data_IF_720209888255
#
_entry.id   IF_720209888255
#
_cell.length_a   1.000
_cell.length_b   1.000
_cell.length_c   1.000
_cell.angle_alpha   90.00
_cell.angle_beta   90.00
_cell.angle_gamma   90.00
#
_symmetry.space_group_name_H-M   'P 1'
#
loop_
_entity.id
_entity.type
_entity.pdbx_description
1 polymer ?
2 polymer ?
3 non-polymer ?
4 water ?
#
# COMPACT_ATOMS: atom_id res chain seq x y z
N UNK A 7 26.50 -32.55 2.59
CA UNK A 7 25.81 -31.33 3.01
C UNK A 7 26.75 -30.39 3.79
N UNK A 8 27.18 -30.73 5.03
CA UNK A 8 27.96 -29.74 5.81
C UNK A 8 29.28 -29.33 5.15
N UNK A 9 30.04 -30.29 4.63
CA UNK A 9 31.25 -30.00 3.87
C UNK A 9 30.99 -29.04 2.71
N UNK A 10 29.75 -28.99 2.21
CA UNK A 10 29.33 -28.13 1.11
C UNK A 10 28.61 -26.87 1.59
N UNK A 11 28.79 -26.47 2.85
CA UNK A 11 28.04 -25.36 3.44
C UNK A 11 28.55 -24.03 2.89
N UNK A 12 27.62 -23.20 2.40
CA UNK A 12 27.94 -21.87 1.85
C UNK A 12 27.39 -20.80 2.80
N UNK A 13 28.29 -20.23 3.59
CA UNK A 13 27.93 -19.20 4.56
C UNK A 13 27.63 -17.90 3.85
N UNK A 14 26.50 -17.29 4.17
CA UNK A 14 26.19 -15.94 3.75
C UNK A 14 26.75 -14.97 4.79
N UNK A 15 27.69 -14.13 4.37
CA UNK A 15 28.28 -13.20 5.34
C UNK A 15 27.29 -12.10 5.68
N UNK A 16 27.41 -11.57 6.90
CA UNK A 16 26.61 -10.42 7.27
C UNK A 16 26.96 -9.23 6.37
N UNK A 17 25.95 -8.44 6.02
CA UNK A 17 26.22 -7.19 5.32
C UNK A 17 26.53 -6.12 6.36
N UNK A 18 27.50 -5.27 6.07
CA UNK A 18 27.89 -4.26 7.02
C UNK A 18 27.81 -2.88 6.39
N UNK A 19 27.48 -1.90 7.22
CA UNK A 19 27.37 -0.52 6.76
C UNK A 19 28.73 -0.01 6.32
N UNK A 20 28.75 0.82 5.28
CA UNK A 20 29.97 1.54 4.94
C UNK A 20 30.36 2.50 6.05
N UNK A 21 31.63 2.88 6.08
CA UNK A 21 32.12 3.83 7.07
C UNK A 21 31.31 5.13 7.01
N UNK A 22 31.08 5.62 5.79
CA UNK A 22 30.38 6.89 5.63
C UNK A 22 28.95 6.77 6.15
N UNK A 23 28.33 5.62 5.90
CA UNK A 23 26.95 5.38 6.29
C UNK A 23 26.82 5.21 7.80
N UNK A 24 27.76 4.47 8.39
CA UNK A 24 27.73 4.35 9.85
C UNK A 24 27.99 5.70 10.50
N UNK A 25 28.87 6.51 9.89
CA UNK A 25 29.10 7.85 10.41
C UNK A 25 27.83 8.70 10.36
N UNK A 26 27.13 8.67 9.23
CA UNK A 26 25.87 9.41 9.14
C UNK A 26 24.87 8.93 10.21
N UNK A 27 24.81 7.63 10.48
CA UNK A 27 23.87 7.17 11.51
C UNK A 27 24.24 7.74 12.88
N UNK A 28 25.54 7.78 13.21
CA UNK A 28 25.95 8.29 14.52
C UNK A 28 25.70 9.79 14.62
N UNK A 29 25.96 10.52 13.54
CA UNK A 29 25.65 11.94 13.49
C UNK A 29 24.16 12.18 13.71
N UNK A 30 23.30 11.42 13.01
CA UNK A 30 21.86 11.56 13.15
C UNK A 30 21.41 11.26 14.57
N UNK A 31 22.02 10.28 15.20
CA UNK A 31 21.61 9.94 16.55
C UNK A 31 21.83 11.10 17.51
N UNK A 32 22.89 11.89 17.31
CA UNK A 32 23.17 12.98 18.22
C UNK A 32 22.35 14.22 17.90
N UNK A 33 21.81 14.33 16.71
CA UNK A 33 21.04 15.52 16.39
C UNK A 33 19.58 15.20 16.15
N UNK A 34 19.16 13.96 16.47
CA UNK A 34 17.77 13.59 16.25
C UNK A 34 16.90 14.44 17.13
N UNK A 35 17.41 14.91 18.28
CA UNK A 35 16.62 15.69 19.22
C UNK A 35 16.87 17.18 19.18
N UNK A 36 17.53 17.66 18.13
CA UNK A 36 17.81 19.07 17.92
C UNK A 36 17.25 19.46 16.56
N UNK A 37 16.02 19.96 16.50
CA UNK A 37 15.44 20.28 15.19
C UNK A 37 16.19 21.36 14.41
N UNK A 38 16.81 22.33 15.11
CA UNK A 38 17.65 23.33 14.43
C UNK A 38 18.76 22.66 13.63
N UNK A 39 19.57 21.82 14.29
CA UNK A 39 20.58 20.99 13.63
C UNK A 39 19.99 20.21 12.46
N UNK A 40 18.85 19.52 12.67
CA UNK A 40 18.34 18.68 11.61
C UNK A 40 18.03 19.50 10.35
N UNK A 41 17.68 20.79 10.53
CA UNK A 41 17.30 21.65 9.41
C UNK A 41 18.49 22.35 8.75
N UNK A 42 19.73 22.12 9.21
CA UNK A 42 20.86 22.93 8.73
C UNK A 42 21.32 22.47 7.34
N UNK A 43 22.00 23.38 6.63
CA UNK A 43 22.58 23.00 5.34
C UNK A 43 23.54 21.83 5.51
N UNK A 44 24.48 21.95 6.46
CA UNK A 44 25.46 20.88 6.67
C UNK A 44 24.79 19.53 6.97
N UNK A 45 23.71 19.54 7.76
CA UNK A 45 23.08 18.27 8.12
C UNK A 45 22.31 17.65 6.97
N UNK A 46 21.83 18.47 6.00
CA UNK A 46 21.22 17.94 4.79
C UNK A 46 22.17 17.02 4.05
N UNK A 47 23.48 17.27 4.18
CA UNK A 47 24.47 16.42 3.52
C UNK A 47 24.45 15.01 4.11
N UNK A 48 24.47 14.91 5.44
CA UNK A 48 24.36 13.60 6.08
C UNK A 48 22.97 12.96 5.79
N UNK A 49 21.89 13.74 5.85
CA UNK A 49 20.59 13.17 5.49
C UNK A 49 20.58 12.64 4.08
N UNK A 50 21.28 13.31 3.16
CA UNK A 50 21.41 12.82 1.79
C UNK A 50 22.13 11.48 1.72
N UNK A 51 23.19 11.31 2.50
CA UNK A 51 23.84 10.02 2.56
C UNK A 51 22.86 8.97 3.04
N UNK A 52 22.13 9.29 4.11
CA UNK A 52 21.16 8.35 4.65
C UNK A 52 20.17 7.94 3.55
N UNK A 53 19.52 8.93 2.94
CA UNK A 53 18.46 8.54 2.01
C UNK A 53 19.04 7.82 0.81
N UNK A 54 20.19 8.25 0.29
CA UNK A 54 20.68 7.58 -0.89
C UNK A 54 21.01 6.13 -0.59
N UNK A 55 21.77 5.87 0.48
CA UNK A 55 22.12 4.49 0.75
C UNK A 55 20.90 3.64 1.04
N UNK A 56 20.02 4.11 1.93
CA UNK A 56 18.86 3.31 2.33
C UNK A 56 17.95 2.98 1.15
N UNK A 57 17.73 3.94 0.25
CA UNK A 57 16.85 3.59 -0.87
C UNK A 57 17.54 2.62 -1.82
N UNK A 58 18.85 2.77 -2.00
CA UNK A 58 19.58 1.84 -2.86
C UNK A 58 19.48 0.42 -2.32
N UNK A 59 19.48 0.28 -0.99
CA UNK A 59 19.52 -1.03 -0.36
C UNK A 59 18.12 -1.63 -0.25
N UNK A 60 17.13 -0.81 0.03
CA UNK A 60 15.82 -1.36 0.39
C UNK A 60 14.86 -1.45 -0.79
N UNK A 61 15.01 -0.59 -1.80
CA UNK A 61 13.86 -0.27 -2.65
C UNK A 61 14.02 -0.63 -4.13
N UNK A 62 15.12 -1.26 -4.51
CA UNK A 62 15.24 -1.72 -5.89
C UNK A 62 14.47 -3.02 -6.01
N UNK A 63 14.07 -3.33 -7.24
CA UNK A 63 13.40 -4.60 -7.50
C UNK A 63 14.25 -5.80 -7.04
N UNK A 64 15.59 -5.69 -7.14
CA UNK A 64 16.53 -6.76 -6.81
C UNK A 64 16.97 -6.77 -5.34
N UNK A 65 16.28 -6.01 -4.49
CA UNK A 65 16.73 -5.84 -3.11
C UNK A 65 16.88 -7.19 -2.41
N UNK A 66 17.96 -7.31 -1.60
CA UNK A 66 18.31 -8.55 -0.93
C UNK A 66 17.69 -8.51 0.48
N UNK A 67 16.73 -9.38 0.79
CA UNK A 67 16.15 -9.33 2.15
C UNK A 67 17.17 -9.43 3.26
N UNK A 68 18.19 -10.29 3.15
CA UNK A 68 19.20 -10.37 4.22
C UNK A 68 19.95 -9.06 4.39
N UNK A 69 20.23 -8.36 3.29
CA UNK A 69 20.89 -7.06 3.39
C UNK A 69 20.02 -6.05 4.13
N UNK A 70 18.71 -6.00 3.79
CA UNK A 70 17.80 -5.06 4.45
C UNK A 70 17.69 -5.40 5.92
N UNK A 71 17.63 -6.70 6.25
CA UNK A 71 17.54 -7.09 7.65
C UNK A 71 18.80 -6.76 8.42
N UNK A 72 19.97 -6.95 7.80
CA UNK A 72 21.21 -6.54 8.43
C UNK A 72 21.22 -5.05 8.66
N UNK A 73 20.71 -4.26 7.70
CA UNK A 73 20.74 -2.81 7.86
C UNK A 73 19.81 -2.37 9.00
N UNK A 74 18.58 -2.85 8.98
CA UNK A 74 17.64 -2.60 10.08
C UNK A 74 18.32 -2.88 11.43
N UNK A 75 18.97 -4.05 11.55
CA UNK A 75 19.63 -4.42 12.80
C UNK A 75 20.74 -3.42 13.16
N UNK A 76 21.56 -3.04 12.18
CA UNK A 76 22.62 -2.07 12.45
C UNK A 76 22.07 -0.71 12.85
N UNK A 77 20.99 -0.24 12.18
CA UNK A 77 20.39 1.04 12.60
C UNK A 77 19.88 0.93 14.01
N UNK A 78 19.23 -0.19 14.34
CA UNK A 78 18.68 -0.38 15.67
C UNK A 78 19.77 -0.29 16.72
N UNK A 79 20.95 -0.82 16.40
CA UNK A 79 22.05 -0.87 17.36
C UNK A 79 22.75 0.49 17.45
N UNK A 80 22.53 1.37 16.49
CA UNK A 80 22.93 2.76 16.70
C UNK A 80 21.95 3.41 17.65
N UNK A 81 20.66 3.34 17.33
CA UNK A 81 19.60 3.94 18.15
C UNK A 81 18.23 3.57 17.58
N UNK A 82 17.28 3.16 18.42
CA UNK A 82 15.91 2.94 17.93
C UNK A 82 15.32 4.16 17.25
N UNK A 83 15.68 5.37 17.69
CA UNK A 83 15.24 6.59 16.99
C UNK A 83 15.84 6.65 15.59
N UNK A 84 17.13 6.32 15.45
CA UNK A 84 17.73 6.27 14.12
C UNK A 84 17.01 5.25 13.23
N UNK A 85 16.70 4.06 13.79
CA UNK A 85 15.97 3.07 12.99
C UNK A 85 14.62 3.63 12.53
N UNK A 86 13.82 4.17 13.46
CA UNK A 86 12.53 4.69 13.05
C UNK A 86 12.69 5.88 12.12
N UNK A 87 13.74 6.68 12.27
CA UNK A 87 13.90 7.81 11.37
C UNK A 87 14.13 7.31 9.95
N UNK A 88 15.06 6.37 9.79
CA UNK A 88 15.47 5.94 8.46
C UNK A 88 14.36 5.14 7.78
N UNK A 89 13.77 4.17 8.50
CA UNK A 89 12.72 3.30 7.94
C UNK A 89 11.64 4.12 7.24
N UNK A 90 11.36 5.32 7.75
CA UNK A 90 10.23 6.08 7.22
C UNK A 90 10.64 7.30 6.41
N UNK A 91 11.88 7.36 5.94
CA UNK A 91 12.23 8.40 4.99
C UNK A 91 11.45 8.24 3.71
N UNK A 92 11.10 9.35 3.09
CA UNK A 92 10.43 9.35 1.80
C UNK A 92 11.30 10.05 0.76
N UNK A 93 11.35 9.53 -0.45
CA UNK A 93 12.20 10.16 -1.45
C UNK A 93 11.47 11.37 -2.05
N UNK A 94 11.97 11.87 -3.17
CA UNK A 94 11.33 13.01 -3.85
C UNK A 94 10.02 12.68 -4.58
N UNK A 95 9.60 11.42 -4.60
CA UNK A 95 8.26 11.04 -5.02
C UNK A 95 7.37 10.73 -3.83
N UNK A 96 7.84 11.02 -2.63
CA UNK A 96 7.06 10.74 -1.45
C UNK A 96 6.97 9.27 -1.11
N UNK A 97 7.73 8.40 -1.80
CA UNK A 97 7.65 6.95 -1.59
C UNK A 97 8.62 6.52 -0.49
N UNK A 98 8.12 5.69 0.43
CA UNK A 98 8.96 5.03 1.42
C UNK A 98 9.42 3.68 0.89
N UNK A 99 10.37 3.06 1.60
CA UNK A 99 10.75 1.69 1.31
C UNK A 99 9.55 0.77 1.32
N UNK A 100 8.56 1.05 2.15
CA UNK A 100 7.38 0.19 2.16
C UNK A 100 6.58 0.32 0.86
N UNK A 101 6.50 1.54 0.27
CA UNK A 101 5.86 1.69 -1.05
C UNK A 101 6.60 0.87 -2.12
N UNK A 102 7.94 0.98 -2.16
CA UNK A 102 8.66 0.28 -3.22
C UNK A 102 8.62 -1.22 -3.02
N UNK A 103 8.86 -1.67 -1.79
CA UNK A 103 8.76 -3.08 -1.43
C UNK A 103 7.45 -3.68 -1.90
N UNK A 104 6.35 -3.04 -1.52
CA UNK A 104 5.04 -3.55 -1.89
C UNK A 104 4.90 -3.58 -3.39
N UNK A 105 5.21 -2.45 -4.04
CA UNK A 105 5.14 -2.34 -5.49
C UNK A 105 5.89 -3.47 -6.21
N UNK A 106 7.04 -3.87 -5.69
CA UNK A 106 7.88 -4.87 -6.34
C UNK A 106 7.46 -6.31 -6.03
N UNK A 107 6.36 -6.48 -5.30
CA UNK A 107 6.05 -7.71 -4.58
C UNK A 107 7.24 -8.25 -3.79
N UNK A 108 8.00 -7.37 -3.13
CA UNK A 108 9.11 -7.84 -2.28
C UNK A 108 8.62 -8.07 -0.84
N UNK A 109 7.84 -9.16 -0.68
CA UNK A 109 7.13 -9.34 0.57
C UNK A 109 8.00 -9.81 1.72
N UNK A 110 9.15 -10.43 1.47
CA UNK A 110 10.08 -10.67 2.59
C UNK A 110 10.50 -9.35 3.19
N UNK A 111 10.85 -8.40 2.35
CA UNK A 111 11.25 -7.08 2.84
C UNK A 111 10.06 -6.34 3.47
N UNK A 112 8.88 -6.42 2.86
CA UNK A 112 7.69 -5.87 3.54
C UNK A 112 7.58 -6.44 4.96
N UNK A 113 7.78 -7.75 5.11
CA UNK A 113 7.68 -8.39 6.41
C UNK A 113 8.73 -7.86 7.38
N UNK A 114 9.96 -7.64 6.89
CA UNK A 114 11.02 -7.08 7.72
C UNK A 114 10.63 -5.70 8.23
N UNK A 115 10.11 -4.85 7.33
CA UNK A 115 9.77 -3.49 7.71
C UNK A 115 8.65 -3.47 8.75
N UNK A 116 7.56 -4.19 8.50
CA UNK A 116 6.49 -4.28 9.49
C UNK A 116 7.00 -4.80 10.83
N UNK A 117 7.94 -5.76 10.81
CA UNK A 117 8.43 -6.34 12.05
C UNK A 117 9.32 -5.38 12.85
N UNK A 118 9.87 -4.35 12.23
CA UNK A 118 10.55 -3.35 13.03
C UNK A 118 9.58 -2.64 13.97
N UNK A 119 8.26 -2.76 13.73
CA UNK A 119 7.20 -2.06 14.47
C UNK A 119 7.47 -0.56 14.65
N UNK A 120 8.17 0.05 13.71
CA UNK A 120 8.34 1.51 13.66
C UNK A 120 7.83 2.10 12.36
N UNK A 121 7.31 1.27 11.47
CA UNK A 121 6.88 1.72 10.15
C UNK A 121 5.56 2.49 10.24
N UNK A 122 5.48 3.64 9.57
CA UNK A 122 4.18 4.31 9.39
C UNK A 122 3.55 3.81 8.09
N UNK A 123 2.63 2.84 8.19
CA UNK A 123 2.14 2.21 6.97
C UNK A 123 1.04 3.01 6.30
N UNK A 124 0.60 4.11 6.90
CA UNK A 124 -0.44 4.94 6.31
C UNK A 124 0.09 6.13 5.52
N UNK A 125 1.38 6.16 5.20
CA UNK A 125 1.98 7.33 4.57
C UNK A 125 1.58 7.40 3.09
N UNK A 126 1.10 8.57 2.66
CA UNK A 126 0.72 8.78 1.27
C UNK A 126 1.93 9.28 0.47
N UNK A 127 2.23 8.62 -0.66
CA UNK A 127 3.28 9.16 -1.54
C UNK A 127 2.80 10.41 -2.26
N UNK A 128 3.64 10.94 -3.17
CA UNK A 128 3.28 12.17 -3.85
C UNK A 128 2.08 11.95 -4.76
N UNK A 129 1.97 10.76 -5.34
CA UNK A 129 0.79 10.38 -6.10
C UNK A 129 -0.48 10.37 -5.25
N UNK A 130 -0.37 10.32 -3.91
CA UNK A 130 -1.51 10.32 -3.03
C UNK A 130 -1.98 8.97 -2.52
N UNK A 131 -1.13 7.93 -2.57
CA UNK A 131 -1.54 6.56 -2.29
C UNK A 131 -0.73 5.96 -1.14
N UNK A 132 -1.37 5.12 -0.37
CA UNK A 132 -0.79 4.40 0.75
C UNK A 132 -0.24 3.08 0.29
N UNK A 133 0.68 2.49 1.06
CA UNK A 133 1.15 1.13 0.72
C UNK A 133 0.01 0.12 0.61
N UNK A 134 -1.04 0.23 1.44
CA UNK A 134 -2.17 -0.70 1.32
C UNK A 134 -2.83 -0.56 -0.05
N UNK A 135 -3.00 0.68 -0.53
CA UNK A 135 -3.55 0.88 -1.86
C UNK A 135 -2.68 0.23 -2.94
N UNK A 136 -1.34 0.37 -2.84
CA UNK A 136 -0.43 -0.29 -3.79
C UNK A 136 -0.58 -1.79 -3.68
N UNK A 137 -0.69 -2.30 -2.46
CA UNK A 137 -0.79 -3.74 -2.27
C UNK A 137 -1.99 -4.32 -2.99
N UNK A 138 -3.11 -3.56 -3.03
CA UNK A 138 -4.35 -4.01 -3.69
C UNK A 138 -4.12 -4.46 -5.12
N UNK A 139 -3.09 -3.89 -5.75
CA UNK A 139 -2.75 -4.15 -7.14
C UNK A 139 -1.44 -4.92 -7.30
N UNK A 140 -0.75 -5.27 -6.20
CA UNK A 140 0.54 -5.95 -6.35
C UNK A 140 0.34 -7.41 -6.69
N UNK A 141 1.21 -7.93 -7.58
CA UNK A 141 1.22 -9.37 -7.87
C UNK A 141 1.52 -10.18 -6.60
N UNK A 142 0.81 -11.30 -6.47
CA UNK A 142 0.93 -12.20 -5.33
C UNK A 142 0.80 -13.59 -5.90
N UNK A 143 1.78 -14.45 -5.66
CA UNK A 143 1.66 -15.78 -6.24
C UNK A 143 1.63 -16.90 -5.21
N UNK A 144 2.37 -16.81 -4.11
CA UNK A 144 2.29 -17.84 -3.09
C UNK A 144 1.39 -17.41 -1.95
N UNK A 145 0.76 -18.41 -1.34
CA UNK A 145 0.00 -18.08 -0.15
C UNK A 145 0.82 -17.48 0.95
N UNK A 146 2.09 -17.82 1.13
CA UNK A 146 2.95 -17.15 2.09
C UNK A 146 2.94 -15.63 1.91
N UNK A 147 2.77 -15.14 0.67
CA UNK A 147 2.78 -13.69 0.44
C UNK A 147 1.49 -13.02 0.89
N UNK A 148 0.35 -13.61 0.53
CA UNK A 148 -0.95 -13.07 0.93
C UNK A 148 -1.03 -12.91 2.45
N UNK A 149 -0.24 -13.69 3.20
CA UNK A 149 -0.20 -13.50 4.66
C UNK A 149 0.49 -12.19 5.04
N UNK A 150 1.59 -11.85 4.36
CA UNK A 150 2.21 -10.55 4.57
C UNK A 150 1.26 -9.44 4.18
N UNK A 151 0.62 -9.59 3.01
CA UNK A 151 -0.37 -8.60 2.58
C UNK A 151 -1.40 -8.38 3.67
N UNK A 152 -1.89 -9.47 4.29
CA UNK A 152 -2.91 -9.31 5.35
C UNK A 152 -2.34 -8.70 6.62
N UNK A 153 -1.09 -8.99 6.94
CA UNK A 153 -0.43 -8.27 8.02
C UNK A 153 -0.38 -6.77 7.73
N UNK A 154 0.03 -6.38 6.53
CA UNK A 154 0.05 -4.97 6.17
C UNK A 154 -1.35 -4.33 6.31
N UNK A 155 -2.40 -5.00 5.80
CA UNK A 155 -3.77 -4.49 5.98
C UNK A 155 -4.11 -4.31 7.45
N UNK A 156 -3.69 -5.25 8.30
CA UNK A 156 -3.99 -5.18 9.72
C UNK A 156 -3.30 -4.04 10.42
N UNK A 157 -2.14 -3.61 9.90
CA UNK A 157 -1.28 -2.65 10.59
C UNK A 157 -1.62 -1.20 10.27
N UNK A 158 -2.62 -0.96 9.45
CA UNK A 158 -2.85 0.41 9.05
C UNK A 158 -4.30 0.59 8.67
N UNK A 159 -4.62 1.70 8.03
CA UNK A 159 -6.01 2.09 7.83
C UNK A 159 -6.44 1.66 6.43
N UNK A 160 -7.12 0.50 6.35
CA UNK A 160 -7.64 0.04 5.07
C UNK A 160 -8.74 0.93 4.52
N UNK A 161 -9.21 1.91 5.28
CA UNK A 161 -10.28 2.79 4.82
C UNK A 161 -9.80 4.17 4.43
N UNK A 162 -8.47 4.38 4.37
CA UNK A 162 -7.93 5.64 3.84
C UNK A 162 -8.45 5.92 2.42
N UNK A 163 -8.59 7.18 2.08
CA UNK A 163 -8.97 7.61 0.74
C UNK A 163 -7.80 8.35 0.09
N UNK A 164 -7.53 8.01 -1.17
CA UNK A 164 -6.44 8.61 -1.95
C UNK A 164 -6.72 10.08 -2.26
N UNK A 165 -5.63 10.85 -2.44
CA UNK A 165 -5.74 12.28 -2.78
C UNK A 165 -6.40 12.51 -4.14
N UNK A 166 -6.08 11.68 -5.14
CA UNK A 166 -6.82 11.72 -6.41
C UNK A 166 -8.09 10.86 -6.27
N UNK A 167 -9.26 11.49 -6.41
CA UNK A 167 -10.58 10.89 -6.49
C UNK A 167 -11.08 10.34 -5.17
N UNK A 168 -10.28 10.34 -4.11
CA UNK A 168 -10.75 9.77 -2.86
C UNK A 168 -11.02 8.29 -2.93
N UNK A 169 -10.42 7.60 -3.91
CA UNK A 169 -10.59 6.16 -4.03
C UNK A 169 -9.98 5.45 -2.83
N UNK A 170 -10.53 4.30 -2.56
CA UNK A 170 -10.12 3.45 -1.46
C UNK A 170 -9.37 2.23 -2.02
N UNK A 171 -8.58 1.55 -1.16
CA UNK A 171 -7.94 0.30 -1.60
C UNK A 171 -8.99 -0.74 -2.03
N UNK A 172 -10.12 -0.83 -1.31
CA UNK A 172 -11.16 -1.75 -1.75
C UNK A 172 -11.63 -1.42 -3.17
N UNK A 173 -11.75 -0.14 -3.49
CA UNK A 173 -12.20 0.21 -4.84
C UNK A 173 -11.18 -0.20 -5.90
N UNK A 174 -9.88 0.01 -5.64
CA UNK A 174 -8.84 -0.37 -6.61
C UNK A 174 -8.85 -1.87 -6.86
N UNK A 175 -8.91 -2.67 -5.79
CA UNK A 175 -9.01 -4.13 -5.92
C UNK A 175 -10.25 -4.53 -6.71
N UNK A 176 -11.39 -3.93 -6.39
CA UNK A 176 -12.62 -4.28 -7.10
C UNK A 176 -12.47 -3.98 -8.58
N UNK A 177 -11.87 -2.83 -8.91
CA UNK A 177 -11.82 -2.39 -10.31
C UNK A 177 -10.90 -3.26 -11.13
N UNK A 178 -9.95 -3.95 -10.50
CA UNK A 178 -9.14 -4.91 -11.22
C UNK A 178 -9.69 -6.32 -11.14
N UNK A 179 -10.91 -6.50 -10.64
CA UNK A 179 -11.40 -7.86 -10.42
C UNK A 179 -10.50 -8.75 -9.57
N UNK A 180 -9.81 -8.20 -8.56
CA UNK A 180 -8.96 -9.00 -7.68
C UNK A 180 -9.74 -9.52 -6.48
N UNK A 181 -10.40 -10.67 -6.67
CA UNK A 181 -11.25 -11.24 -5.63
C UNK A 181 -10.41 -11.61 -4.40
N UNK A 182 -9.23 -12.21 -4.61
CA UNK A 182 -8.37 -12.53 -3.47
C UNK A 182 -8.11 -11.31 -2.60
N UNK A 183 -7.83 -10.18 -3.25
CA UNK A 183 -7.51 -8.95 -2.53
C UNK A 183 -8.77 -8.35 -1.86
N UNK A 184 -9.92 -8.38 -2.56
CA UNK A 184 -11.19 -7.97 -1.96
C UNK A 184 -11.49 -8.75 -0.69
N UNK A 185 -11.31 -10.08 -0.72
CA UNK A 185 -11.54 -10.89 0.46
C UNK A 185 -10.62 -10.49 1.61
N UNK A 186 -9.33 -10.28 1.33
CA UNK A 186 -8.42 -9.93 2.41
C UNK A 186 -8.72 -8.55 2.99
N UNK A 187 -9.09 -7.60 2.12
CA UNK A 187 -9.49 -6.28 2.59
C UNK A 187 -10.75 -6.38 3.44
N UNK A 188 -11.77 -7.09 2.95
CA UNK A 188 -12.97 -7.25 3.73
C UNK A 188 -12.66 -7.86 5.10
N UNK A 189 -11.88 -8.93 5.12
CA UNK A 189 -11.51 -9.59 6.36
C UNK A 189 -10.73 -8.70 7.32
N UNK A 190 -10.11 -7.64 6.81
CA UNK A 190 -9.35 -6.74 7.67
C UNK A 190 -10.09 -5.43 7.93
N UNK A 191 -11.39 -5.41 7.66
CA UNK A 191 -12.24 -4.32 8.09
C UNK A 191 -12.50 -3.24 7.09
N UNK A 192 -12.30 -3.50 5.81
CA UNK A 192 -12.62 -2.47 4.84
C UNK A 192 -14.12 -2.26 4.86
N UNK A 193 -14.52 -1.01 4.96
CA UNK A 193 -15.94 -0.66 4.94
C UNK A 193 -16.41 -0.56 3.49
N UNK A 194 -17.44 -1.36 3.13
CA UNK A 194 -17.93 -1.36 1.75
C UNK A 194 -18.76 -0.14 1.41
N UNK A 195 -19.16 0.69 2.38
CA UNK A 195 -20.02 1.82 2.05
C UNK A 195 -19.27 3.14 1.85
N UNK A 196 -17.93 3.14 1.84
CA UNK A 196 -17.22 4.40 1.58
C UNK A 196 -17.47 4.85 0.14
N UNK A 197 -17.64 6.14 -0.05
CA UNK A 197 -17.85 6.76 -1.35
C UNK A 197 -16.64 7.62 -1.71
N UNK A 198 -16.22 7.53 -2.98
CA UNK A 198 -15.11 8.35 -3.45
C UNK A 198 -15.61 9.77 -3.72
N UNK A 199 -14.72 10.64 -4.23
CA UNK A 199 -15.09 12.04 -4.38
C UNK A 199 -16.28 12.25 -5.31
N UNK A 200 -16.56 11.32 -6.22
CA UNK A 200 -17.70 11.46 -7.10
C UNK A 200 -18.94 10.74 -6.57
N UNK A 201 -18.88 10.18 -5.35
CA UNK A 201 -19.97 9.40 -4.78
C UNK A 201 -20.00 7.92 -5.11
N UNK A 202 -18.97 7.38 -5.76
CA UNK A 202 -19.00 5.96 -6.14
C UNK A 202 -18.61 5.09 -4.96
N UNK A 203 -19.25 3.93 -4.84
CA UNK A 203 -18.88 2.90 -3.87
C UNK A 203 -18.12 1.77 -4.58
N UNK A 204 -17.59 0.83 -3.79
CA UNK A 204 -17.02 -0.39 -4.38
C UNK A 204 -18.09 -1.20 -5.13
N UNK A 205 -19.32 -1.19 -4.62
CA UNK A 205 -20.40 -1.90 -5.29
C UNK A 205 -20.64 -1.30 -6.66
N UNK A 206 -20.56 0.03 -6.78
CA UNK A 206 -20.70 0.65 -8.09
C UNK A 206 -19.52 0.32 -9.00
N UNK A 207 -18.29 0.31 -8.47
CA UNK A 207 -17.15 -0.10 -9.29
C UNK A 207 -17.36 -1.52 -9.82
N UNK A 208 -17.85 -2.43 -8.95
CA UNK A 208 -18.10 -3.80 -9.38
C UNK A 208 -19.20 -3.86 -10.46
N UNK A 209 -20.21 -2.98 -10.38
CA UNK A 209 -21.25 -2.97 -11.42
C UNK A 209 -20.72 -2.42 -12.74
N UNK A 210 -19.96 -1.33 -12.70
CA UNK A 210 -19.29 -0.81 -13.88
C UNK A 210 -18.43 -1.86 -14.62
N UNK A 211 -17.68 -2.67 -13.87
CA UNK A 211 -16.72 -3.57 -14.51
C UNK A 211 -17.25 -4.99 -14.71
N UNK A 212 -18.49 -5.26 -14.28
CA UNK A 212 -19.14 -6.54 -14.46
C UNK A 212 -18.62 -7.71 -13.65
N UNK A 213 -18.09 -7.47 -12.44
CA UNK A 213 -17.50 -8.56 -11.65
C UNK A 213 -18.58 -9.19 -10.77
N UNK A 214 -19.28 -10.18 -11.35
CA UNK A 214 -20.43 -10.79 -10.68
C UNK A 214 -20.05 -11.36 -9.32
N UNK A 215 -18.94 -12.12 -9.25
CA UNK A 215 -18.60 -12.77 -7.98
C UNK A 215 -18.15 -11.77 -6.92
N UNK A 216 -17.58 -10.63 -7.34
CA UNK A 216 -17.26 -9.56 -6.41
C UNK A 216 -18.54 -8.89 -5.89
N UNK A 217 -19.51 -8.64 -6.79
CA UNK A 217 -20.80 -8.10 -6.37
C UNK A 217 -21.42 -8.98 -5.30
N UNK A 218 -21.41 -10.31 -5.52
CA UNK A 218 -21.97 -11.21 -4.51
C UNK A 218 -21.24 -11.05 -3.17
N UNK A 219 -19.92 -10.90 -3.23
CA UNK A 219 -19.11 -10.85 -2.02
C UNK A 219 -19.35 -9.56 -1.26
N UNK A 220 -19.47 -8.44 -1.98
CA UNK A 220 -19.79 -7.16 -1.36
C UNK A 220 -21.19 -7.20 -0.73
N UNK A 221 -22.20 -7.61 -1.52
CA UNK A 221 -23.57 -7.76 -1.00
C UNK A 221 -23.64 -8.71 0.18
N UNK A 222 -22.75 -9.72 0.24
CA UNK A 222 -22.71 -10.56 1.42
C UNK A 222 -22.20 -9.83 2.66
N UNK A 223 -21.69 -8.60 2.53
CA UNK A 223 -21.19 -7.93 3.72
C UNK A 223 -22.37 -7.45 4.56
N UNK A 224 -22.32 -7.63 5.89
CA UNK A 224 -23.48 -7.32 6.73
C UNK A 224 -24.08 -5.94 6.54
N UNK A 225 -23.30 -4.88 6.62
CA UNK A 225 -24.03 -3.62 6.56
C UNK A 225 -24.16 -3.00 5.18
N UNK A 226 -23.92 -3.76 4.11
CA UNK A 226 -23.78 -3.20 2.77
C UNK A 226 -25.06 -2.51 2.31
N UNK A 227 -24.93 -1.26 1.87
CA UNK A 227 -26.07 -0.43 1.50
C UNK A 227 -26.13 -0.33 -0.03
N UNK A 228 -26.98 -1.12 -0.65
CA UNK A 228 -27.08 -0.96 -2.09
C UNK A 228 -27.89 0.22 -2.57
N UNK A 229 -28.45 1.02 -1.65
CA UNK A 229 -29.28 2.15 -2.03
C UNK A 229 -28.49 3.46 -2.22
N UNK A 230 -27.20 3.50 -1.89
CA UNK A 230 -26.42 4.71 -2.07
C UNK A 230 -26.41 5.18 -3.54
N UNK A 231 -26.40 6.49 -3.72
CA UNK A 231 -26.29 7.12 -5.02
C UNK A 231 -24.97 7.85 -5.15
N UNK A 232 -24.45 7.91 -6.39
CA UNK A 232 -23.30 8.77 -6.65
C UNK A 232 -23.78 10.23 -6.77
N UNK A 233 -22.85 11.13 -7.08
CA UNK A 233 -23.19 12.56 -7.10
C UNK A 233 -24.30 12.85 -8.08
N UNK A 234 -24.36 12.12 -9.20
CA UNK A 234 -25.35 12.34 -10.24
C UNK A 234 -26.65 11.58 -10.00
N UNK A 235 -26.82 10.96 -8.83
CA UNK A 235 -27.99 10.16 -8.55
C UNK A 235 -27.94 8.73 -9.06
N UNK A 236 -26.85 8.31 -9.70
CA UNK A 236 -26.79 6.93 -10.15
C UNK A 236 -26.69 5.96 -8.97
N UNK A 237 -27.30 4.81 -9.13
CA UNK A 237 -27.19 3.76 -8.12
C UNK A 237 -26.40 2.59 -8.71
N UNK A 238 -26.01 1.64 -7.84
CA UNK A 238 -25.33 0.45 -8.36
C UNK A 238 -26.21 -0.28 -9.38
N UNK A 239 -27.49 -0.47 -9.04
CA UNK A 239 -28.44 -1.11 -9.95
C UNK A 239 -28.54 -0.36 -11.29
N UNK A 240 -28.67 0.99 -11.24
CA UNK A 240 -28.78 1.74 -12.48
C UNK A 240 -27.48 1.66 -13.29
N UNK A 241 -26.34 1.68 -12.60
CA UNK A 241 -25.06 1.56 -13.29
C UNK A 241 -24.96 0.22 -13.99
N UNK A 242 -25.32 -0.87 -13.28
CA UNK A 242 -25.27 -2.21 -13.87
C UNK A 242 -26.11 -2.29 -15.14
N UNK A 243 -27.31 -1.69 -15.13
CA UNK A 243 -28.14 -1.69 -16.33
C UNK A 243 -27.46 -0.88 -17.45
N UNK A 244 -27.07 0.37 -17.15
CA UNK A 244 -26.43 1.23 -18.14
C UNK A 244 -25.22 0.56 -18.78
N UNK A 245 -24.46 -0.21 -18.00
CA UNK A 245 -23.23 -0.79 -18.52
C UNK A 245 -23.48 -2.12 -19.18
N UNK A 246 -24.75 -2.53 -19.26
CA UNK A 246 -25.07 -3.81 -19.85
C UNK A 246 -24.73 -5.01 -18.98
N UNK A 247 -25.05 -4.96 -17.69
CA UNK A 247 -24.80 -6.10 -16.82
C UNK A 247 -26.10 -6.53 -16.19
N UNK A 248 -26.89 -7.29 -16.98
CA UNK A 248 -28.24 -7.74 -16.63
C UNK A 248 -28.27 -8.63 -15.40
N UNK A 249 -27.26 -9.48 -15.22
CA UNK A 249 -27.31 -10.42 -14.12
C UNK A 249 -26.87 -9.78 -12.80
N UNK A 250 -25.80 -8.98 -12.82
CA UNK A 250 -25.52 -8.14 -11.66
C UNK A 250 -26.78 -7.38 -11.27
N UNK A 251 -27.46 -6.76 -12.25
CA UNK A 251 -28.64 -5.94 -11.94
C UNK A 251 -29.74 -6.73 -11.22
N UNK A 252 -29.99 -7.98 -11.65
CA UNK A 252 -31.02 -8.80 -10.99
C UNK A 252 -30.60 -9.12 -9.56
N UNK A 253 -29.31 -9.48 -9.39
CA UNK A 253 -28.77 -9.75 -8.07
C UNK A 253 -29.01 -8.58 -7.14
N UNK A 254 -28.75 -7.36 -7.64
CA UNK A 254 -28.87 -6.17 -6.81
C UNK A 254 -30.34 -5.87 -6.48
N UNK A 255 -31.22 -5.93 -7.49
CA UNK A 255 -32.64 -5.75 -7.21
C UNK A 255 -33.08 -6.72 -6.11
N UNK A 256 -32.71 -8.00 -6.27
CA UNK A 256 -33.17 -9.06 -5.38
C UNK A 256 -32.69 -8.84 -3.95
N UNK A 257 -31.49 -8.29 -3.78
CA UNK A 257 -30.96 -8.04 -2.44
C UNK A 257 -31.60 -6.81 -1.82
N UNK A 258 -31.93 -5.78 -2.61
CA UNK A 258 -32.64 -4.62 -2.07
C UNK A 258 -34.05 -4.94 -1.58
N UNK A 259 -34.65 -6.04 -2.07
CA UNK A 259 -36.09 -6.23 -1.96
C UNK A 259 -36.53 -7.64 -1.51
N UNK A 260 -35.62 -8.47 -1.00
CA UNK A 260 -36.01 -9.78 -0.46
C UNK A 260 -36.02 -9.80 1.07
N UNK B 1 -16.81 5.18 -21.72
CA UNK B 1 -16.62 6.61 -21.48
C UNK B 1 -15.95 6.84 -20.11
N UNK B 2 -14.61 6.92 -20.10
CA UNK B 2 -13.80 6.91 -18.87
C UNK B 2 -13.63 8.33 -18.32
N UNK B 3 -14.74 8.91 -17.84
CA UNK B 3 -14.70 10.20 -17.16
C UNK B 3 -15.18 10.11 -15.71
N UNK B 4 -15.06 8.92 -15.10
CA UNK B 4 -15.36 8.73 -13.68
C UNK B 4 -14.39 7.69 -13.13
N UNK B 5 -13.89 7.93 -11.91
CA UNK B 5 -12.87 7.05 -11.35
C UNK B 5 -13.31 5.59 -11.35
N UNK B 6 -14.58 5.33 -11.04
CA UNK B 6 -15.07 3.96 -10.98
C UNK B 6 -15.06 3.26 -12.35
N UNK B 7 -14.98 4.00 -13.45
CA UNK B 7 -14.92 3.33 -14.76
C UNK B 7 -13.49 3.04 -15.18
N UNK B 8 -12.52 3.71 -14.57
CA UNK B 8 -11.12 3.46 -14.89
C UNK B 8 -10.58 2.19 -14.25
N UNK B 9 -9.49 1.68 -14.81
CA UNK B 9 -8.75 0.54 -14.28
C UNK B 9 -7.33 1.08 -14.07
N UNK B 10 -7.06 1.60 -12.88
CA UNK B 10 -5.79 2.27 -12.63
C UNK B 10 -4.61 1.30 -12.74
N UNK B 11 -3.43 1.88 -12.88
CA UNK B 11 -2.20 1.15 -13.15
C UNK B 11 -1.35 1.09 -11.89
N UNK B 12 -0.51 0.04 -11.77
CA UNK B 12 0.48 -0.01 -10.69
C UNK B 12 1.39 1.20 -10.74
N UNK B 13 1.83 1.58 -11.95
CA UNK B 13 2.75 2.70 -12.06
C UNK B 13 2.08 4.00 -11.66
N UNK B 14 0.79 4.15 -11.98
CA UNK B 14 0.04 5.32 -11.54
C UNK B 14 0.01 5.40 -10.02
N UNK B 15 -0.02 4.26 -9.31
CA UNK B 15 -0.04 4.29 -7.85
C UNK B 15 1.33 4.68 -7.29
N UNK B 16 2.41 4.36 -7.98
CA UNK B 16 3.72 4.62 -7.40
C UNK B 16 4.24 6.02 -7.73
N UNK B 17 3.95 6.54 -8.93
CA UNK B 17 4.52 7.80 -9.40
C UNK B 17 3.46 8.72 -10.02
N UNK B 18 3.54 10.00 -9.70
CA UNK B 18 2.78 10.99 -10.45
C UNK B 18 3.79 11.97 -11.06
N UNK B 19 3.80 13.24 -10.63
CA UNK B 19 4.79 14.17 -11.18
C UNK B 19 5.97 14.39 -10.21
X LIG C 1 9.39 16.41 -8.29
X LIG C 1 8.67 15.14 -8.29
X LIG C 1 10.23 16.69 -9.55
X LIG C 1 9.47 16.50 -10.77
#
# INVERSE_FOLDING_TARGET
GPGSEFEPEKEEIRERYELSEKMLSACNLLKYNIKDPKALASKDMRICLNTLQHDWFRVSSQKSAVPAMVGDYIAAFEAVSPDVLRYIINMADGNGNTALHYSVSHSNFQIVKLLLDADVCNVDHQNKAGYTPIMLAALAAVEAEKDMQVVEELFSCGDVNAKASQAGQTALMLAVSHGRIDMVKGLLACGADVNIQDDEGSTALMCASEHGHVEIVKLLLAQPGCNGHLEDNDGSTALSIALEAGHKDIAVLLYAHLNFSKAQSPSTPRLGRKTSPGPTHRGSFD
PKNKARRRTTTQMELLYAD
EDO C1 O1 C2 O2
#
